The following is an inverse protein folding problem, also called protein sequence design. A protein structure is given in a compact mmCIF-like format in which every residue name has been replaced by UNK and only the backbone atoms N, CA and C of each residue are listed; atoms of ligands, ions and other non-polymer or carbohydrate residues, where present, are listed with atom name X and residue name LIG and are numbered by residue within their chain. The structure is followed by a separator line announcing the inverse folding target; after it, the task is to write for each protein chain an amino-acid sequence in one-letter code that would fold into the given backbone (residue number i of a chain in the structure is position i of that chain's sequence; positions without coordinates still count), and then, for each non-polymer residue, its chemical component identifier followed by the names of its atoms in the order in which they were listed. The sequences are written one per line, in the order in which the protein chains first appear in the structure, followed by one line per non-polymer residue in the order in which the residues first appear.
data_IF_305952213939
#
_entry.id   IF_305952213939
#
_cell.length_a   1.000
_cell.length_b   1.000
_cell.length_c   1.000
_cell.angle_alpha   90.00
_cell.angle_beta   90.00
_cell.angle_gamma   90.00
#
_symmetry.space_group_name_H-M   'P 1'
#
loop_
_entity.id
_entity.type
_entity.pdbx_description
1 polymer ?
#
# COMPACT_ATOMS: atom_id res chain seq x y z
N UNK A 1 6.59 -22.88 45.56
CA UNK A 1 5.85 -23.10 44.58
C UNK A 1 4.49 -22.43 44.13
N UNK A 2 4.09 -21.88 44.80
CA UNK A 2 2.94 -20.57 44.08
C UNK A 2 3.25 -19.73 43.46
N UNK A 3 4.72 -19.19 44.06
CA UNK A 3 5.14 -17.98 43.63
C UNK A 3 5.98 -18.07 42.21
N UNK A 4 6.22 -19.29 41.63
CA UNK A 4 6.59 -19.72 40.36
C UNK A 4 5.63 -19.88 39.63
N UNK A 5 4.43 -20.76 39.66
CA UNK A 5 3.35 -20.36 38.99
C UNK A 5 2.44 -19.09 38.80
N UNK A 6 2.59 -18.14 39.62
CA UNK A 6 2.64 -16.77 39.42
C UNK A 6 3.19 -16.36 38.24
N UNK A 7 4.41 -16.28 38.72
CA UNK A 7 5.58 -15.86 37.72
C UNK A 7 5.38 -16.10 36.21
N UNK A 8 5.15 -18.00 36.09
CA UNK A 8 5.38 -18.45 34.92
C UNK A 8 4.08 -17.91 33.92
N UNK A 9 2.61 -18.03 34.93
CA UNK A 9 1.40 -17.44 34.13
C UNK A 9 1.22 -15.75 33.42
N UNK A 10 1.97 -15.47 34.32
CA UNK A 10 2.31 -13.60 34.13
C UNK A 10 3.06 -13.57 32.65
N UNK A 11 4.53 -14.05 32.78
CA UNK A 11 5.03 -14.45 31.53
C UNK A 11 4.70 -14.78 30.42
N UNK A 12 3.88 -15.49 30.50
CA UNK A 12 2.75 -16.46 29.39
C UNK A 12 1.70 -15.01 28.70
N UNK A 13 1.41 -14.26 30.08
CA UNK A 13 0.20 -13.54 29.73
C UNK A 13 0.73 -12.18 28.45
N UNK A 14 2.14 -12.16 28.71
CA UNK A 14 2.65 -10.75 28.17
C UNK A 14 3.15 -11.52 27.12
N UNK A 15 3.58 -12.26 26.69
CA UNK A 15 4.24 -13.30 25.24
C UNK A 15 2.55 -12.81 24.67
N UNK A 16 1.49 -13.51 25.30
CA UNK A 16 0.31 -13.70 24.25
C UNK A 16 0.19 -12.01 23.59
N UNK A 17 0.04 -11.19 24.70
CA UNK A 17 -0.58 -9.67 24.62
C UNK A 17 1.05 -9.18 23.17
N UNK A 18 1.91 -9.70 23.06
CA UNK A 18 3.17 -9.25 22.70
C UNK A 18 3.08 -9.88 20.76
N UNK A 19 2.32 -11.00 20.71
CA UNK A 19 2.00 -11.73 19.75
C UNK A 19 0.68 -11.12 18.61
N UNK A 20 0.11 -10.09 19.59
CA UNK A 20 -1.19 -9.78 18.35
C UNK A 20 -1.05 -8.05 18.20
N UNK A 21 0.15 -7.58 17.50
CA UNK A 21 0.41 -6.80 16.66
C UNK A 21 -0.58 -6.86 15.08
N UNK A 22 -1.14 -6.55 15.08
CA UNK A 22 -2.11 -6.68 13.79
C UNK A 22 -1.32 -5.97 13.42
N UNK A 23 -0.91 -6.07 11.53
CA UNK A 23 0.18 -5.66 10.32
C UNK A 23 -0.86 -4.96 10.00
N UNK A 24 -0.46 -3.41 9.81
CA UNK A 24 -0.89 -2.05 9.30
C UNK A 24 0.19 -2.45 7.76
N UNK A 25 -1.19 -2.54 6.78
CA UNK A 25 -0.15 -2.45 5.45
C UNK A 25 0.07 -0.90 4.98
N UNK A 26 0.99 -0.47 4.45
CA UNK A 26 1.27 0.74 4.17
C UNK A 26 1.73 0.66 2.98
N UNK A 27 1.69 2.15 2.15
CA UNK A 27 1.75 2.19 0.72
C UNK A 27 2.95 2.99 0.60
N UNK A 28 4.11 2.49 0.18
CA UNK A 28 5.18 3.69 0.03
C UNK A 28 5.42 3.78 -1.09
N UNK A 29 5.45 5.07 -1.54
CA UNK A 29 5.99 5.41 -3.03
C UNK A 29 7.29 5.76 -3.66
N UNK A 30 7.83 5.22 -4.62
CA UNK A 30 9.14 4.88 -4.69
C UNK A 30 9.78 5.70 -5.75
N UNK A 31 10.69 6.33 -6.09
CA UNK A 31 11.27 6.30 -7.36
C UNK A 31 11.05 5.28 -8.97
N UNK A 32 10.94 4.38 -8.79
CA UNK A 32 10.78 2.95 -9.54
C UNK A 32 8.79 2.82 -9.57
N UNK A 33 8.36 3.20 -8.47
CA UNK A 33 6.92 3.50 -8.49
C UNK A 33 6.44 2.74 -7.06
N UNK A 34 6.04 2.02 -6.70
CA UNK A 34 4.92 1.96 -5.55
C UNK A 34 5.61 0.27 -4.85
N UNK A 35 5.70 0.54 -3.78
CA UNK A 35 6.13 -0.63 -2.62
C UNK A 35 4.46 -0.91 -1.28
N UNK A 36 4.11 -1.92 -1.27
CA UNK A 36 3.68 -1.92 -0.05
C UNK A 36 4.29 -2.61 1.23
N UNK A 37 4.44 -2.24 2.04
CA UNK A 37 5.15 -2.65 3.25
C UNK A 37 4.53 -3.13 4.55
N UNK A 38 4.15 -4.21 5.23
CA UNK A 38 3.88 -4.90 6.60
C UNK A 38 4.71 -4.88 7.13
N UNK A 39 4.61 -4.70 7.99
CA UNK A 39 5.43 -5.05 9.80
C UNK A 39 7.15 -4.46 9.00
N UNK A 40 7.52 -4.33 8.36
CA UNK A 40 9.23 -3.67 7.96
C UNK A 40 9.08 -4.61 6.88
N UNK A 41 8.56 -5.50 6.21
CA UNK A 41 8.74 -6.80 5.12
C UNK A 41 7.64 -5.75 3.93
N UNK A 42 8.87 -5.88 2.60
CA UNK A 42 7.78 -5.33 1.36
C UNK A 42 7.08 -6.64 0.84
N UNK A 43 6.13 -6.31 0.79
CA UNK A 43 5.27 -7.34 0.00
C UNK A 43 4.73 -6.85 -1.68
N UNK A 44 4.37 -7.96 -2.37
CA UNK A 44 3.65 -7.51 -3.71
C UNK A 44 2.33 -7.77 -3.60
N UNK A 45 1.68 -6.39 -4.52
CA UNK A 45 0.68 -6.44 -4.92
C UNK A 45 -0.51 -7.47 -5.12
N UNK A 46 0.12 -9.17 -5.21
CA UNK A 46 -0.43 -10.32 -5.35
C UNK A 46 -0.85 -10.74 -3.82
N UNK A 47 0.48 -10.43 -2.72
CA UNK A 47 0.49 -10.82 -1.36
C UNK A 47 -0.40 -9.51 -0.98
N UNK A 48 -0.84 -8.59 -1.19
CA UNK A 48 -1.32 -7.57 -0.39
C UNK A 48 -3.27 -8.00 -0.83
N UNK A 49 -3.45 -8.82 -2.15
CA UNK A 49 -4.97 -8.47 -2.39
C UNK A 49 -5.09 -10.19 -1.54
N UNK A 50 -3.83 -11.04 -1.77
CA UNK A 50 -4.48 -12.37 -0.58
C UNK A 50 -4.95 -11.92 0.53
N UNK A 51 -4.05 -11.35 1.41
CA UNK A 51 -4.24 -10.66 3.10
C UNK A 51 -5.70 -9.86 3.18
N UNK A 52 -6.26 -8.94 1.95
CA UNK A 52 -7.15 -8.26 1.63
C UNK A 52 -8.71 -9.51 1.45
N UNK A 53 -8.81 -10.91 1.23
CA UNK A 53 -9.73 -11.49 0.88
C UNK A 53 -10.39 -11.85 2.28
N UNK A 54 -10.16 -11.59 3.39
CA UNK A 54 -11.00 -11.73 4.34
C UNK A 54 -11.78 -9.89 4.95
N UNK A 55 -11.60 -9.62 4.07
CA UNK A 55 -11.86 -8.04 3.82
C UNK A 55 -13.09 -8.08 2.63
N UNK A 56 -14.10 -8.02 2.03
CA UNK A 56 -14.60 -7.60 1.07
C UNK A 56 -14.58 -6.31 0.50
N UNK A 57 -14.91 -5.74 1.33
CA UNK A 57 -14.75 -4.18 0.53
C UNK A 57 -13.12 -4.03 -0.06
N UNK A 58 -12.06 -4.20 1.16
CA UNK A 58 -10.94 -3.71 0.67
C UNK A 58 -10.72 -4.63 -0.24
N UNK A 59 -10.87 -5.86 -0.31
CA UNK A 59 -10.49 -6.82 -1.96
C UNK A 59 -10.48 -6.08 -2.86
N UNK A 60 -12.13 -6.02 -2.94
CA UNK A 60 -13.01 -5.17 -4.45
C UNK A 60 -12.18 -3.80 -4.97
N UNK A 61 -12.13 -2.92 -3.79
CA UNK A 61 -11.24 -2.24 -4.00
C UNK A 61 -9.84 -2.16 -4.43
N UNK A 62 -9.04 -3.35 -3.70
CA UNK A 62 -7.91 -3.18 -4.51
C UNK A 62 -7.93 -4.20 -5.55
N UNK A 63 -8.71 -4.83 -5.93
CA UNK A 63 -8.57 -5.34 -7.13
C UNK A 63 -9.00 -4.52 -8.23
N UNK A 64 -9.56 -3.32 -8.29
CA UNK A 64 -9.26 -2.27 -9.00
C UNK A 64 -8.30 -1.26 -9.46
N UNK A 65 -7.77 -1.30 -7.95
CA UNK A 65 -6.29 -1.00 -7.85
C UNK A 65 -5.33 -1.63 -8.47
N UNK A 66 -5.04 -3.03 -8.67
CA UNK A 66 -4.43 -3.40 -8.80
C UNK A 66 -4.40 -3.70 -10.49
N UNK A 67 -5.82 -3.25 -11.45
CA UNK A 67 -6.13 -3.44 -12.76
C UNK A 67 -5.86 -2.07 -12.89
N UNK A 68 -5.73 -0.96 -12.30
CA UNK A 68 -5.24 0.37 -13.21
C UNK A 68 -3.72 0.42 -12.94
N UNK A 69 -3.05 -0.39 -12.03
CA UNK A 69 -1.56 -0.16 -11.29
C UNK A 69 -1.35 -0.95 -13.23
N UNK A 70 -1.69 -2.04 -13.86
CA UNK A 70 -1.55 -2.92 -14.75
C UNK A 70 -1.47 -2.05 -16.13
N UNK A 71 -2.71 -1.58 -15.69
CA UNK A 71 -3.10 -0.91 -17.63
C UNK A 71 -1.94 0.61 -17.32
N UNK A 72 -1.67 1.54 -16.26
CA UNK A 72 -1.07 2.51 -16.63
C UNK A 72 0.19 2.14 -16.57
N UNK A 73 0.50 0.78 -16.30
CA UNK A 73 2.01 0.42 -16.47
C UNK A 73 2.71 0.01 -17.78
N UNK A 74 1.33 -0.71 -18.59
CA UNK A 74 1.36 -0.99 -19.98
C UNK A 74 1.58 0.20 -20.54
N UNK A 75 0.56 1.26 -20.46
CA UNK A 75 0.47 2.36 -21.11
C UNK A 75 1.62 3.40 -21.49
N UNK A 76 2.46 3.64 -19.97
CA UNK A 76 3.39 3.77 -19.83
C UNK A 76 4.66 3.49 -20.38
N UNK A 77 5.00 2.46 -20.52
CA UNK A 77 5.90 1.12 -21.19
C UNK A 77 5.64 1.45 -22.65
N UNK A 78 4.47 1.15 -22.77
CA UNK A 78 4.22 1.00 -25.02
C UNK A 78 4.12 2.80 -25.60
N UNK A 79 3.77 3.64 -24.59
CA UNK A 79 4.55 5.18 -24.79
C UNK A 79 6.00 5.51 -24.82
N UNK A 80 6.53 4.84 -23.52
CA UNK A 80 8.28 5.01 -23.61
C UNK A 80 8.90 4.62 -24.68
N UNK A 81 8.34 3.41 -25.49
CA UNK A 81 8.81 2.85 -26.44
C UNK A 81 8.47 3.92 -27.71
N UNK A 82 7.32 3.65 -28.00
CA UNK A 82 6.99 4.62 -28.91
C UNK A 82 7.69 6.30 -29.21
N UNK A 83 8.04 6.80 -28.07
CA UNK A 83 8.64 8.54 -27.85
C UNK A 83 10.25 7.67 -28.21
N UNK A 84 10.62 6.86 -27.62
CA UNK A 84 12.18 6.21 -27.64
C UNK A 84 12.56 5.68 -28.87
N UNK A 85 12.02 4.89 -29.57
CA UNK A 85 12.61 4.62 -30.83
C UNK A 85 12.69 5.76 -32.04
N UNK A 86 11.62 6.66 -32.21
CA UNK A 86 11.99 7.66 -33.06
C UNK A 86 12.89 8.78 -32.71
N UNK A 87 13.49 8.77 -31.65
CA UNK A 87 14.62 9.64 -30.50
C UNK A 87 15.79 8.93 -31.32
N UNK A 88 15.95 8.04 -30.40
CA UNK A 88 16.73 6.90 -31.01
C UNK A 88 17.45 6.59 -32.36
N UNK A 89 16.47 6.54 -33.17
CA UNK A 89 16.58 6.70 -34.52
C UNK A 89 17.29 8.05 -35.60
N UNK A 90 16.63 9.07 -34.35
CA UNK A 90 17.55 11.01 -34.45
C UNK A 90 18.78 10.62 -34.26
N UNK A 91 19.48 10.47 -32.83
CA UNK A 91 20.70 10.22 -32.40
C UNK A 91 21.59 9.27 -33.35
N UNK A 92 20.82 8.51 -33.88
CA UNK A 92 21.86 7.59 -34.84
C UNK A 92 21.80 8.10 -35.96
N UNK A 93 21.36 8.56 -36.77
CA UNK A 93 21.59 9.22 -38.09
C UNK A 93 20.51 8.32 -39.00
N UNK A 94 19.36 7.88 -38.34
CA UNK A 94 18.42 7.21 -39.40
C UNK A 94 16.88 8.60 -39.07
N UNK A 95 16.28 8.16 -39.98
CA UNK A 95 14.86 8.90 -39.91
C UNK A 95 14.15 8.43 -39.61
N UNK A 96 13.84 9.88 -38.33
CA UNK A 96 12.65 9.28 -37.40
C UNK A 96 11.34 9.76 -37.58
N UNK A 97 10.38 8.42 -37.58
CA UNK A 97 8.85 8.76 -37.49
C UNK A 97 8.07 9.75 -36.37
N UNK A 98 8.31 10.88 -36.18
CA UNK A 98 7.55 11.54 -35.83
C UNK A 98 6.16 11.36 -34.91
N UNK A 99 5.62 10.98 -36.17
CA UNK A 99 3.91 10.33 -35.23
C UNK A 99 4.18 9.37 -34.32
N UNK A 100 5.01 8.55 -34.60
CA UNK A 100 5.08 7.49 -33.47
C UNK A 100 5.08 8.02 -31.53
N UNK A 101 6.17 9.28 -32.08
CA UNK A 101 6.13 10.07 -30.71
C UNK A 101 4.96 10.88 -30.54
N UNK A 102 4.54 11.17 -30.91
CA UNK A 102 3.12 11.92 -30.72
C UNK A 102 2.10 10.39 -30.14
N UNK A 103 2.02 9.79 -31.40
CA UNK A 103 1.26 8.29 -30.39
C UNK A 103 1.65 8.23 -28.67
N UNK A 104 3.17 8.23 -29.05
CA UNK A 104 3.34 7.36 -27.27
C UNK A 104 3.18 8.74 -26.28
N UNK A 105 3.53 9.60 -26.58
CA UNK A 105 3.07 11.14 -25.34
C UNK A 105 1.68 10.96 -24.93
N UNK A 106 0.60 10.81 -26.04
CA UNK A 106 -0.52 10.25 -26.02
C UNK A 106 -1.06 9.34 -25.11
N UNK A 107 -0.12 8.42 -25.26
CA UNK A 107 -0.53 6.98 -24.21
C UNK A 107 0.41 7.43 -22.87
N UNK A 108 1.25 8.05 -22.63
CA UNK A 108 2.01 8.41 -21.45
C UNK A 108 0.70 9.68 -20.60
N UNK A 109 0.53 10.47 -21.53
CA UNK A 109 -0.54 11.08 -20.76
C UNK A 109 -1.83 10.54 -20.55
N UNK A 110 -2.28 10.04 -21.31
CA UNK A 110 -3.32 8.91 -20.93
C UNK A 110 -3.03 8.02 -19.24
N UNK A 111 -2.06 7.73 -19.46
CA UNK A 111 -1.62 6.88 -18.00
C UNK A 111 -1.97 7.50 -16.64
N UNK A 112 -1.56 8.93 -16.98
CA UNK A 112 -1.62 9.50 -15.80
C UNK A 112 -3.09 9.57 -15.03
N UNK A 113 -3.87 9.52 -15.62
CA UNK A 113 -5.36 9.75 -14.82
C UNK A 113 -5.61 8.19 -14.15
N UNK A 114 -5.32 7.39 -14.98
CA UNK A 114 -5.29 5.66 -14.52
C UNK A 114 -4.19 5.42 -13.29
N UNK A 115 -3.21 6.01 -13.58
CA UNK A 115 -2.47 5.73 -11.99
C UNK A 115 -2.90 6.60 -11.06
N UNK A 116 -3.76 7.83 -11.14
CA UNK A 116 -4.32 8.51 -9.90
C UNK A 116 -5.18 7.53 -9.32
N UNK A 117 -6.28 6.84 -10.73
CA UNK A 117 -7.32 6.16 -9.82
C UNK A 117 -6.91 4.55 -9.18
N UNK A 118 -5.61 4.21 -9.69
CA UNK A 118 -4.93 3.52 -9.02
C UNK A 118 -4.60 3.83 -7.05
N UNK A 119 -4.03 4.99 -7.33
CA UNK A 119 -3.41 5.61 -5.92
C UNK A 119 -4.72 5.56 -4.87
N UNK A 120 -6.25 6.42 -5.63
CA UNK A 120 -7.34 6.49 -4.98
C UNK A 120 -7.69 5.30 -4.43
N UNK A 121 -7.81 3.91 -5.54
CA UNK A 121 -8.85 2.44 -5.26
C UNK A 121 -7.54 1.83 -3.91
N UNK A 122 -6.31 2.05 -4.41
CA UNK A 122 -5.27 1.30 -3.49
C UNK A 122 -5.32 2.03 -1.75
N UNK A 123 -5.20 3.49 -1.84
CA UNK A 123 -5.84 4.06 -0.70
C UNK A 123 -6.50 3.43 0.43
N UNK A 124 -8.23 3.43 -0.70
CA UNK A 124 -9.11 3.18 0.06
C UNK A 124 -9.34 2.08 0.69
N UNK A 125 -8.45 0.78 -0.13
CA UNK A 125 -8.55 -0.46 0.08
C UNK A 125 -7.45 -0.59 1.31
N UNK A 126 -6.42 0.52 1.40
CA UNK A 126 -5.48 -0.33 2.96
C UNK A 126 -6.51 0.44 4.19
N UNK A 127 -7.04 1.69 3.83
CA UNK A 127 -7.97 2.51 4.75
C UNK A 127 -9.23 1.53 5.50
N UNK A 128 -10.05 0.86 4.76
CA UNK A 128 -10.49 -0.04 4.91
C UNK A 128 -9.87 -1.10 5.60
N UNK A 129 -9.11 -1.63 4.86
CA UNK A 129 -8.35 -2.85 5.98
C UNK A 129 -7.50 -2.01 7.44
N UNK A 130 -6.88 -1.49 7.15
CA UNK A 130 -6.12 -0.90 8.61
C UNK A 130 -7.19 -0.28 9.55
N UNK A 131 -8.46 0.18 9.07
CA UNK A 131 -9.20 0.63 10.19
C UNK A 131 -9.70 -0.72 11.07
N UNK A 132 -9.61 -2.26 10.82
CA UNK A 132 -10.11 -3.02 12.09
C UNK A 132 -8.98 -3.21 12.83
N UNK A 133 -7.90 -2.67 12.60
CA UNK A 133 -6.59 -2.45 13.65
C UNK A 133 -6.52 -1.24 14.65
N UNK A 134 -6.96 0.10 13.92
CA UNK A 134 -6.73 1.18 13.96
C UNK A 134 -8.20 0.96 15.48
N UNK A 135 -9.23 0.88 15.43
CA UNK A 135 -10.12 0.54 16.33
C UNK A 135 -10.33 0.21 17.41
N UNK A 136 -9.28 -0.64 17.53
CA UNK A 136 -8.58 -1.20 19.05
C UNK A 136 -8.22 -0.45 20.07
N UNK A 137 -9.06 0.29 20.31
CA UNK A 137 -8.16 1.02 22.28
C UNK A 137 -7.52 2.20 21.44
N UNK A 138 -8.28 3.54 21.59
CA UNK A 138 -7.17 4.81 21.83
C UNK A 138 -7.63 4.63 23.16
N UNK A 139 -6.63 4.46 23.61
CA UNK A 139 -6.20 4.25 25.40
C UNK A 139 -5.45 5.80 25.37
N UNK A 140 -5.98 7.16 25.88
CA UNK A 140 -5.73 8.00 26.30
C UNK A 140 -5.58 8.53 27.78
N UNK A 141 -4.28 8.44 28.08
CA UNK A 141 -3.74 8.90 29.48
C UNK A 141 -3.68 10.39 29.56
N UNK A 142 -4.54 10.65 30.34
CA UNK A 142 -4.26 12.31 30.70
C UNK A 142 -3.51 12.37 32.95
N UNK A 143 -2.77 12.85 32.54
CA UNK A 143 -2.15 13.01 33.94
C UNK A 143 -2.87 14.64 34.05
N UNK A 144 -3.95 14.83 35.34
CA UNK A 144 -4.12 15.72 35.95
C UNK A 144 -3.73 15.87 37.49
N UNK A 145 -2.91 16.96 37.46
CA UNK A 145 -1.96 17.12 38.66
C UNK A 145 -2.63 16.49 39.96
N UNK A 146 -3.92 16.44 39.88
CA UNK A 146 -4.56 15.22 41.12
C UNK A 146 -4.78 13.97 41.07
N UNK A 147 -4.88 13.65 39.90
CA UNK A 147 -5.29 12.03 39.73
C UNK A 147 -4.58 11.50 38.26
N UNK A 148 -4.79 10.01 37.48
CA UNK A 148 -5.20 9.60 36.79
C UNK A 148 -6.38 9.46 36.02
N UNK A 149 -6.84 9.74 35.18
CA UNK A 149 -7.65 9.36 34.48
C UNK A 149 -7.21 8.74 33.02
N UNK A 150 -8.30 7.30 33.36
CA UNK A 150 -7.90 6.41 31.81
C UNK A 150 -9.18 6.72 31.14
N UNK A 151 -9.27 6.86 30.08
CA UNK A 151 -10.51 7.03 28.89
C UNK A 151 -10.12 5.73 27.56
N UNK A 152 -11.07 5.13 27.88
CA UNK A 152 -10.69 3.82 26.72
C UNK A 152 -12.29 4.27 25.90
N UNK A 153 -12.41 4.14 25.07
CA UNK A 153 -13.07 4.44 23.92
C UNK A 153 -13.22 3.42 23.16
N UNK A 154 -13.87 2.42 23.37
CA UNK A 154 -14.88 1.81 22.26
C UNK A 154 -15.46 1.95 21.08
#
# INVERSE_FOLDING_TARGET
MRHIILTFAFSCIVNIALAQKASEITMVKTFGGVKFEMDTLTISPKQVLNILQDTPLAFEEFKLAKKNYSAAGVMGFTGGLLVGIPLGSAIFGGDPEWGLAVGGIALILGSIPVNKAFYRHANSALDVYNRKFTSRLKTNFYFTGQGMKLRIRF
#
